data_IF_875419605586
#
_entry.id   IF_875419605586
#
_cell.length_a   1.000
_cell.length_b   1.000
_cell.length_c   1.000
_cell.angle_alpha   90.00
_cell.angle_beta   90.00
_cell.angle_gamma   90.00
#
_symmetry.space_group_name_H-M   'P 1'
#
loop_
_entity.id
_entity.type
_entity.pdbx_description
1 polymer ?
#
# COMPACT_ATOMS: atom_id res chain seq x y z
N UNK A 1 24.05 19.79 -0.54
CA UNK A 1 23.75 20.49 -1.98
C UNK A 1 25.03 20.43 -2.38
N UNK A 2 25.09 20.23 -4.08
CA UNK A 2 25.79 20.39 -5.04
C UNK A 2 26.12 21.28 -5.85
N UNK A 3 26.87 22.57 -5.38
CA UNK A 3 26.81 23.22 -6.00
C UNK A 3 26.90 23.51 -7.62
N UNK A 4 27.35 22.52 -8.10
CA UNK A 4 27.58 21.75 -9.76
C UNK A 4 26.32 22.01 -9.84
N UNK A 5 25.61 20.41 -9.52
CA UNK A 5 24.08 19.90 -9.80
C UNK A 5 23.17 21.38 -9.69
N UNK A 6 23.36 22.05 -8.81
CA UNK A 6 22.29 23.19 -9.02
C UNK A 6 22.34 24.52 -9.92
N UNK A 7 24.09 24.48 -10.77
CA UNK A 7 23.99 25.26 -11.78
C UNK A 7 23.49 24.50 -12.70
N UNK A 8 24.22 23.25 -12.99
CA UNK A 8 23.73 22.59 -14.25
C UNK A 8 22.20 22.61 -14.65
N UNK A 9 21.24 22.58 -13.21
CA UNK A 9 19.83 22.20 -13.24
C UNK A 9 19.24 23.54 -13.90
N UNK A 10 19.44 24.85 -13.81
CA UNK A 10 19.36 25.95 -14.92
C UNK A 10 19.09 25.91 -16.27
N UNK A 11 19.99 25.23 -16.56
CA UNK A 11 20.15 24.54 -18.08
C UNK A 11 18.22 24.45 -18.50
N UNK A 12 17.63 23.45 -17.33
CA UNK A 12 16.57 23.08 -17.65
C UNK A 12 15.55 23.95 -17.50
N UNK A 13 15.77 25.03 -16.76
CA UNK A 13 14.65 26.23 -16.99
C UNK A 13 14.45 26.62 -18.31
N UNK A 14 12.99 26.43 -18.84
CA UNK A 14 12.21 26.77 -19.81
C UNK A 14 10.45 26.39 -19.96
N UNK A 15 9.99 26.45 -20.75
CA UNK A 15 8.64 26.63 -21.08
C UNK A 15 8.29 24.81 -21.56
N UNK A 16 8.24 24.30 -20.81
CA UNK A 16 8.04 22.60 -20.88
C UNK A 16 6.37 22.40 -20.86
N UNK A 17 5.58 22.50 -22.08
CA UNK A 17 4.63 21.35 -21.99
C UNK A 17 4.28 20.24 -22.11
N UNK A 18 3.15 19.65 -21.38
CA UNK A 18 3.19 17.88 -21.64
C UNK A 18 2.74 17.71 -23.06
N UNK A 19 3.68 16.29 -23.18
CA UNK A 19 3.19 15.83 -24.71
C UNK A 19 2.22 15.38 -24.77
N UNK A 20 1.99 14.58 -25.84
CA UNK A 20 1.14 13.72 -26.57
C UNK A 20 1.57 12.35 -26.66
N UNK A 21 1.17 11.80 -25.85
CA UNK A 21 1.50 10.07 -26.11
C UNK A 21 0.65 8.92 -26.20
N UNK A 22 -0.30 9.73 -26.78
CA UNK A 22 -1.03 8.41 -27.84
C UNK A 22 -0.42 7.38 -28.71
N UNK A 23 0.66 7.86 -29.34
CA UNK A 23 1.35 6.65 -30.16
C UNK A 23 2.36 5.80 -29.44
N UNK A 24 2.66 5.66 -27.78
CA UNK A 24 2.72 4.87 -27.00
C UNK A 24 1.82 3.70 -26.90
N UNK A 25 0.43 4.08 -26.73
CA UNK A 25 -0.37 2.22 -26.63
C UNK A 25 -0.01 1.37 -27.05
N UNK A 26 -0.14 1.76 -28.58
CA UNK A 26 0.07 0.80 -29.46
C UNK A 26 1.40 -0.26 -29.14
N UNK A 27 2.50 0.34 -28.65
CA UNK A 27 3.51 -0.43 -28.28
C UNK A 27 3.36 -1.43 -27.08
N UNK A 28 3.18 0.31 -26.29
CA UNK A 28 2.90 -0.54 -24.51
C UNK A 28 1.93 -1.10 -24.57
N UNK A 29 0.40 -1.64 -25.18
CA UNK A 29 -0.22 -2.45 -24.82
C UNK A 29 0.38 -3.73 -25.79
N UNK A 30 1.56 -3.98 -26.62
CA UNK A 30 1.73 -5.43 -26.95
C UNK A 30 2.67 -5.77 -26.41
N UNK A 31 3.17 -4.71 -25.32
CA UNK A 31 4.39 -5.29 -24.30
C UNK A 31 3.89 -5.42 -23.10
N UNK A 32 2.47 -5.01 -22.71
CA UNK A 32 1.70 -5.25 -21.37
C UNK A 32 2.57 -6.30 -20.67
N UNK A 33 2.01 -7.72 -21.18
CA UNK A 33 2.00 -9.09 -20.41
C UNK A 33 2.52 -9.11 -19.38
N UNK A 34 4.06 -9.04 -19.35
CA UNK A 34 4.97 -8.86 -18.24
C UNK A 34 4.76 -8.29 -16.99
N UNK A 35 4.46 -7.07 -17.28
CA UNK A 35 4.39 -5.79 -16.22
C UNK A 35 3.17 -6.19 -15.42
N UNK A 36 1.90 -6.87 -16.27
CA UNK A 36 0.35 -7.04 -15.48
C UNK A 36 0.50 -7.94 -14.05
N UNK A 37 1.56 -8.84 -13.91
CA UNK A 37 1.27 -9.46 -12.57
C UNK A 37 1.96 -8.23 -11.53
N UNK A 38 2.94 -7.43 -11.90
CA UNK A 38 3.28 -6.23 -10.90
C UNK A 38 2.23 -4.96 -11.10
N UNK A 39 1.83 -4.83 -11.59
CA UNK A 39 1.05 -3.68 -12.28
C UNK A 39 -0.53 -4.04 -11.33
N UNK A 40 -1.15 -4.73 -11.41
CA UNK A 40 -2.74 -5.45 -10.89
C UNK A 40 -2.47 -5.37 -9.67
N UNK A 41 -1.41 -5.99 -8.88
CA UNK A 41 -1.43 -5.64 -7.34
C UNK A 41 -1.26 -3.83 -7.11
N UNK A 42 -0.38 -3.78 -7.72
CA UNK A 42 -0.37 -2.14 -7.71
C UNK A 42 -1.34 -1.07 -7.85
N UNK A 43 -2.38 -1.34 -8.94
CA UNK A 43 -3.73 -0.51 -9.04
C UNK A 43 -4.85 -0.90 -8.26
N UNK A 44 -4.51 -2.19 -7.55
CA UNK A 44 -5.22 -2.70 -6.36
C UNK A 44 -5.19 -2.09 -4.92
N UNK A 45 -4.22 -1.76 -5.08
CA UNK A 45 -2.91 -0.88 -3.77
C UNK A 45 -3.48 0.32 -3.58
N UNK A 46 -3.40 0.73 -4.80
CA UNK A 46 -3.66 2.58 -5.09
C UNK A 46 -4.47 2.92 -5.15
N UNK A 47 -6.01 2.17 -5.32
CA UNK A 47 -7.18 1.86 -5.04
C UNK A 47 -7.82 2.11 -3.87
N UNK A 48 -7.09 1.27 -2.92
CA UNK A 48 -7.25 0.62 -1.70
C UNK A 48 -6.73 1.95 -0.34
N UNK A 49 -5.45 2.62 -1.12
CA UNK A 49 -4.83 3.74 -0.36
C UNK A 49 -5.57 5.30 -0.57
N UNK A 50 -6.38 4.99 -1.83
CA UNK A 50 -7.48 6.71 -2.01
C UNK A 50 -8.67 6.19 -1.10
N UNK A 51 -9.22 4.92 -0.97
CA UNK A 51 -10.30 4.31 -0.19
C UNK A 51 -10.46 5.12 1.27
N UNK A 52 -8.88 4.26 1.93
CA UNK A 52 -8.50 4.49 3.59
C UNK A 52 -8.47 5.97 3.93
N UNK A 53 -7.80 6.42 2.65
CA UNK A 53 -7.54 8.34 2.77
C UNK A 53 -9.18 9.00 2.67
N UNK A 54 -10.34 8.35 2.45
CA UNK A 54 -11.40 8.88 2.05
C UNK A 54 -12.34 8.92 3.91
N UNK A 55 -12.01 7.48 3.93
CA UNK A 55 -12.52 6.72 5.43
C UNK A 55 -11.45 7.93 6.25
N UNK A 56 -10.40 7.88 6.13
CA UNK A 56 -9.68 8.78 7.41
C UNK A 56 -10.22 10.19 7.59
N UNK A 57 -10.55 10.49 6.62
CA UNK A 57 -11.53 12.36 6.11
C UNK A 57 -12.86 11.77 6.90
N UNK A 58 -13.35 10.54 6.64
CA UNK A 58 -14.83 10.39 7.40
C UNK A 58 -14.83 10.44 8.86
N UNK A 59 -14.10 10.27 8.98
CA UNK A 59 -13.64 9.60 10.67
C UNK A 59 -12.85 10.99 11.08
N UNK A 60 -12.63 11.91 10.62
CA UNK A 60 -12.14 13.27 11.04
C UNK A 60 -13.36 14.40 10.95
N UNK A 61 -14.41 13.33 10.41
CA UNK A 61 -15.70 14.78 10.52
C UNK A 61 -16.10 15.58 8.85
N UNK A 62 -15.51 15.08 7.90
CA UNK A 62 -15.08 15.38 6.46
C UNK A 62 -15.48 13.77 5.67
N UNK A 63 -17.32 13.73 5.50
CA UNK A 63 -17.62 12.97 4.14
C UNK A 63 -17.36 13.14 3.34
N UNK A 64 -17.26 12.54 2.05
CA UNK A 64 -17.17 12.67 0.79
C UNK A 64 -18.11 11.51 0.20
N UNK A 65 -18.23 11.84 -0.99
CA UNK A 65 -19.01 10.78 -2.15
C UNK A 65 -17.98 9.61 -2.54
N UNK A 66 -18.04 8.90 -2.05
CA UNK A 66 -16.87 7.76 -2.71
C UNK A 66 -17.01 7.49 -3.60
N UNK A 67 -17.76 6.53 -4.67
CA UNK A 67 -17.51 6.96 -5.97
C UNK A 67 -17.03 7.75 -6.52
N UNK A 68 -17.64 9.60 -6.68
CA UNK A 68 -17.33 10.57 -7.04
C UNK A 68 -15.80 10.96 -6.92
N UNK A 69 -15.76 11.06 -5.80
CA UNK A 69 -14.07 10.59 -4.83
C UNK A 69 -13.13 9.93 -5.50
N UNK A 70 -13.14 8.63 -5.90
CA UNK A 70 -12.77 7.57 -6.70
C UNK A 70 -12.30 7.45 -7.87
N UNK A 71 -12.97 8.15 -8.35
CA UNK A 71 -13.02 8.32 -10.15
C UNK A 71 -12.36 9.75 -10.60
N UNK A 72 -12.09 10.44 -9.56
CA UNK A 72 -11.01 11.33 -10.05
C UNK A 72 -9.49 10.96 -10.28
N UNK A 73 -9.17 10.53 -8.82
CA UNK A 73 -7.71 10.03 -9.44
C UNK A 73 -7.91 8.77 -10.78
N UNK A 74 -8.72 7.81 -10.87
CA UNK A 74 -9.28 7.00 -11.85
C UNK A 74 -8.69 8.01 -13.65
N UNK A 75 -9.78 9.21 -13.12
CA UNK A 75 -10.04 10.13 -14.47
C UNK A 75 -8.40 10.77 -15.23
N UNK A 76 -7.46 11.26 -13.80
CA UNK A 76 -6.43 11.83 -13.66
C UNK A 76 -5.33 10.95 -14.03
N UNK A 77 -5.19 9.48 -13.52
CA UNK A 77 -4.36 8.66 -14.24
C UNK A 77 -4.48 8.60 -15.67
N UNK A 78 -6.20 8.22 -16.19
CA UNK A 78 -6.22 7.82 -18.11
C UNK A 78 -5.36 9.41 -18.52
N UNK A 79 -6.01 10.59 -18.19
CA UNK A 79 -5.60 11.53 -19.05
C UNK A 79 -4.10 11.82 -18.91
N UNK A 80 -3.95 11.40 -17.78
CA UNK A 80 -2.38 11.76 -17.37
C UNK A 80 -1.10 10.64 -18.53
N UNK A 81 -2.28 9.32 -18.67
CA UNK A 81 -1.32 8.48 -19.49
C UNK A 81 -1.28 9.17 -21.26
N UNK A 82 -2.39 9.73 -21.65
CA UNK A 82 -2.14 10.15 -22.91
C UNK A 82 -1.09 11.18 -22.79
N UNK A 83 -0.47 12.14 -21.68
CA UNK A 83 0.38 13.19 -21.40
C UNK A 83 1.82 12.99 -21.13
N UNK A 84 1.68 11.58 -21.43
CA UNK A 84 2.78 10.98 -21.44
C UNK A 84 3.40 10.41 -19.79
N UNK A 85 2.45 10.14 -18.66
CA UNK A 85 2.78 10.52 -17.31
C UNK A 85 2.86 8.67 -17.17
N UNK A 86 3.86 8.54 -16.36
CA UNK A 86 4.04 6.75 -16.39
C UNK A 86 3.37 6.28 -14.87
N UNK A 87 3.19 7.30 -14.01
CA UNK A 87 2.76 7.36 -12.82
C UNK A 87 1.44 7.49 -12.81
N UNK A 88 0.77 6.28 -12.19
CA UNK A 88 -0.98 6.65 -11.75
C UNK A 88 -0.64 7.94 -10.42
N UNK A 89 -2.18 8.35 -10.03
CA UNK A 89 -2.90 9.35 -9.31
C UNK A 89 -4.00 8.61 -8.71
N UNK A 90 -3.16 9.12 -6.95
CA UNK A 90 -4.36 8.89 -5.75
C UNK A 90 -5.02 9.97 -4.92
N UNK A 91 -5.52 9.64 -4.21
CA UNK A 91 -5.94 10.23 -3.17
C UNK A 91 -5.10 10.71 -2.42
N UNK A 92 -4.50 11.74 -2.18
CA UNK A 92 -3.43 12.11 -0.88
C UNK A 92 -3.51 11.57 0.45
N UNK A 93 -2.76 11.48 0.71
CA UNK A 93 -2.92 11.04 2.53
C UNK A 93 -2.72 12.55 3.61
N UNK A 94 -3.26 12.21 4.64
CA UNK A 94 -2.84 13.16 5.81
C UNK A 94 -3.96 14.15 5.64
N UNK A 95 -5.10 14.16 5.23
CA UNK A 95 -6.22 14.96 5.23
C UNK A 95 -6.75 15.86 6.82
N UNK A 96 -6.43 14.19 7.68
CA UNK A 96 -6.29 14.81 8.98
C UNK A 96 -5.66 15.64 9.90
N UNK A 97 -4.42 15.65 9.33
CA UNK A 97 -3.22 16.27 9.60
C UNK A 97 -3.23 17.94 9.08
N UNK A 98 -3.50 17.73 7.72
CA UNK A 98 -3.44 18.93 7.23
C UNK A 98 -4.46 20.31 7.94
N UNK A 99 -6.00 19.59 8.10
CA UNK A 99 -7.10 19.49 8.88
C UNK A 99 -6.48 20.33 10.17
N UNK A 100 -6.05 19.45 10.77
CA UNK A 100 -5.68 19.67 12.46
C UNK A 100 -4.71 21.42 11.94
N UNK A 101 -4.01 21.71 11.05
CA UNK A 101 -3.32 23.07 10.65
C UNK A 101 -3.72 24.02 10.10
N UNK A 102 -5.08 23.95 9.98
CA UNK A 102 -6.21 24.76 9.69
C UNK A 102 -6.20 24.81 7.93
N UNK A 103 -5.26 23.79 7.46
CA UNK A 103 -5.80 23.53 6.07
C UNK A 103 -7.36 23.71 5.50
N UNK A 104 -7.93 24.07 4.18
CA UNK A 104 -8.49 24.14 3.61
C UNK A 104 -8.57 23.99 1.87
N UNK A 105 -9.65 24.04 1.38
CA UNK A 105 -9.85 24.19 0.19
C UNK A 105 -8.54 24.91 -0.63
N UNK A 106 -8.50 25.94 -0.22
CA UNK A 106 -7.30 27.05 -0.73
C UNK A 106 -6.01 26.64 -0.63
N UNK A 107 -5.61 26.01 -0.04
CA UNK A 107 -4.35 25.08 0.20
C UNK A 107 -3.81 23.64 -0.82
N UNK A 108 -4.63 23.06 -0.99
CA UNK A 108 -5.20 22.59 -1.87
C UNK A 108 -4.71 23.02 -2.96
N UNK A 109 -5.40 23.52 -3.76
CA UNK A 109 -5.42 24.64 -5.04
C UNK A 109 -4.68 25.14 -5.17
N UNK A 110 -3.78 25.91 -4.59
CA UNK A 110 -2.34 27.04 -4.49
C UNK A 110 -1.22 25.53 -4.41
N UNK A 111 -1.63 24.54 -3.71
CA UNK A 111 -0.39 24.01 -4.29
C UNK A 111 -0.35 23.07 -5.43
N UNK A 112 -1.74 22.83 -6.08
CA UNK A 112 -1.35 22.09 -7.10
C UNK A 112 -1.20 23.31 -8.05
N UNK A 113 -1.52 24.39 -8.35
CA UNK A 113 -0.73 25.42 -9.34
C UNK A 113 0.41 25.45 -9.04
N UNK A 114 1.09 25.74 -7.88
CA UNK A 114 2.53 26.29 -7.74
C UNK A 114 2.94 24.77 -8.55
N UNK A 115 2.76 23.60 -8.20
CA UNK A 115 3.43 22.90 -8.66
C UNK A 115 3.65 22.61 -10.12
N UNK A 116 1.98 23.17 -10.80
CA UNK A 116 2.38 23.25 -11.82
C UNK A 116 2.54 24.02 -12.73
N UNK A 117 2.59 25.32 -12.14
CA UNK A 117 4.12 26.62 -12.65
C UNK A 117 5.39 25.87 -12.79
N UNK A 118 5.57 25.31 -11.55
CA UNK A 118 6.93 24.32 -11.29
C UNK A 118 7.63 23.79 -12.91
N UNK A 119 6.23 23.20 -12.96
CA UNK A 119 6.55 22.39 -13.87
C UNK A 119 6.51 22.79 -15.57
N UNK A 120 5.63 23.35 -15.52
CA UNK A 120 5.99 24.75 -16.59
C UNK A 120 7.03 25.51 -16.98
N UNK A 121 7.40 25.79 -15.91
CA UNK A 121 8.61 26.36 -15.74
C UNK A 121 10.24 25.88 -16.10
N UNK A 122 9.64 24.37 -15.81
CA UNK A 122 11.33 23.43 -15.98
C UNK A 122 12.24 23.77 -14.28
N UNK A 123 11.31 24.15 -13.82
CA UNK A 123 11.77 24.26 -12.63
C UNK A 123 12.25 23.29 -11.13
N UNK A 124 11.62 22.20 -11.39
CA UNK A 124 10.95 20.85 -10.81
C UNK A 124 12.86 20.42 -10.97
N UNK A 125 13.66 20.26 -11.55
CA UNK A 125 15.03 19.85 -11.71
C UNK A 125 15.75 20.82 -10.74
N UNK A 126 15.70 22.11 -10.66
CA UNK A 126 15.91 23.31 -9.77
C UNK A 126 15.49 23.16 -8.27
N UNK A 127 14.09 22.75 -8.63
CA UNK A 127 14.45 22.08 -6.69
C UNK A 127 14.69 21.49 -6.14
N UNK A 128 14.72 19.90 -7.04
CA UNK A 128 14.96 19.05 -6.20
C UNK A 128 17.06 18.94 -5.80
N UNK A 129 17.41 19.68 -7.12
CA UNK A 129 18.61 20.01 -7.00
C UNK A 129 19.13 20.67 -5.63
N UNK A 130 18.39 21.29 -5.05
CA UNK A 130 18.35 22.52 -3.62
C UNK A 130 17.78 21.82 -2.58
N UNK A 131 17.02 21.36 -2.61
CA UNK A 131 15.90 20.23 -1.59
C UNK A 131 16.57 18.67 -1.64
N UNK A 132 17.86 19.09 -0.31
CA UNK A 132 18.47 17.59 -0.07
C UNK A 132 17.28 16.57 0.14
N UNK A 133 17.25 15.30 -0.66
CA UNK A 133 16.29 14.11 -0.39
C UNK A 133 16.68 13.93 0.97
N UNK A 134 17.24 14.06 1.62
CA UNK A 134 17.40 13.16 3.28
C UNK A 134 16.74 13.76 3.99
N UNK A 135 15.83 15.24 3.65
CA UNK A 135 15.09 16.48 4.37
C UNK A 135 13.89 15.57 4.33
N UNK A 136 13.30 14.90 3.12
CA UNK A 136 12.38 13.88 3.39
C UNK A 136 11.99 13.21 4.31
N UNK A 137 13.05 12.54 4.90
CA UNK A 137 12.76 11.59 5.86
C UNK A 137 12.18 11.66 7.59
N UNK A 138 12.51 12.96 7.61
CA UNK A 138 11.57 13.53 8.78
C UNK A 138 10.62 13.70 8.75
N UNK A 139 10.19 14.20 7.52
CA UNK A 139 8.85 14.59 7.16
C UNK A 139 7.68 13.44 6.88
N UNK A 140 8.08 12.31 6.63
CA UNK A 140 7.69 10.69 6.50
C UNK A 140 7.66 10.12 7.69
N UNK A 141 8.90 10.62 8.82
CA UNK A 141 8.56 9.65 9.96
C UNK A 141 7.46 10.49 10.68
N UNK A 142 7.18 12.25 10.88
CA UNK A 142 6.03 12.60 11.24
C UNK A 142 4.69 12.38 10.98
N UNK A 143 4.69 11.98 9.21
CA UNK A 143 3.33 11.37 8.71
C UNK A 143 2.77 10.21 9.08
N UNK A 144 3.81 9.02 9.07
CA UNK A 144 3.67 7.42 9.49
C UNK A 144 3.41 7.53 11.18
N UNK A 145 4.05 8.70 12.27
CA UNK A 145 3.61 8.61 13.53
C UNK A 145 2.33 8.66 13.81
N UNK A 146 1.86 9.89 12.69
CA UNK A 146 0.34 10.83 12.61
C UNK A 146 -0.83 9.48 12.36
N UNK A 147 -0.32 9.14 11.25
CA UNK A 147 -1.22 8.20 11.09
C UNK A 147 -1.15 6.79 11.97
N UNK A 148 -0.15 6.12 12.26
CA UNK A 148 -0.34 5.22 12.92
C UNK A 148 -0.65 5.86 14.47
N UNK A 149 -0.75 6.88 14.88
CA UNK A 149 -1.14 7.51 16.66
C UNK A 149 -2.94 7.47 15.87
N UNK A 150 -2.90 7.97 14.60
CA UNK A 150 -4.90 7.91 14.58
C UNK A 150 -5.52 6.46 14.40
N UNK A 151 -4.29 5.32 13.77
CA UNK A 151 -5.04 4.33 13.31
C UNK A 151 -5.49 3.59 14.99
N UNK A 152 -4.66 3.59 15.75
CA UNK A 152 -4.63 3.48 17.25
C UNK A 152 -6.38 4.12 18.41
N UNK A 153 -5.67 5.56 17.92
CA UNK A 153 -6.45 6.14 18.44
C UNK A 153 -8.33 6.10 18.02
N UNK A 154 -8.41 5.82 16.98
CA UNK A 154 -9.73 5.91 16.36
C UNK A 154 -10.42 3.96 16.46
N UNK A 155 -9.76 3.23 16.91
CA UNK A 155 -9.82 1.89 16.90
C UNK A 155 -10.29 1.36 18.57
N UNK A 156 -11.18 0.92 18.28
CA UNK A 156 -11.52 0.14 20.10
C UNK A 156 -10.19 -0.68 20.74
N UNK A 157 -10.28 -0.22 22.05
CA UNK A 157 -9.02 -0.92 22.92
C UNK A 157 -9.07 -2.48 22.36
N UNK A 158 -10.17 -3.13 22.95
CA UNK A 158 -9.93 -4.14 22.11
C UNK A 158 -9.30 -4.70 21.27
N UNK A 159 -9.28 -3.86 20.08
CA UNK A 159 -8.76 -4.58 19.00
C UNK A 159 -7.46 -4.05 18.32
N UNK A 160 -7.18 -3.47 19.45
CA UNK A 160 -6.01 -2.44 19.22
C UNK A 160 -4.44 -3.78 19.02
N UNK A 161 -4.67 -5.09 19.44
CA UNK A 161 -3.32 -6.25 19.15
C UNK A 161 -3.73 -6.78 17.72
N UNK A 162 -4.87 -6.66 16.78
CA UNK A 162 -5.42 -6.77 15.37
C UNK A 162 -4.16 -5.58 14.74
N UNK A 163 -4.75 -3.96 15.38
CA UNK A 163 -4.02 -3.19 14.25
C UNK A 163 -2.28 -3.55 14.94
N UNK A 164 -2.03 -4.08 15.32
CA UNK A 164 -0.44 -4.43 15.82
C UNK A 164 0.11 -5.55 15.16
N UNK A 165 -1.18 -6.55 14.75
CA UNK A 165 -0.54 -7.34 13.80
C UNK A 165 -0.63 -7.25 12.57
N UNK A 166 -1.61 -6.17 12.07
CA UNK A 166 -0.96 -5.30 10.76
C UNK A 166 0.21 -5.30 10.51
N UNK A 167 0.71 -4.96 10.93
CA UNK A 167 2.12 -4.06 10.67
C UNK A 167 3.24 -5.38 10.40
N UNK A 168 2.97 -6.58 10.55
CA UNK A 168 4.29 -7.71 10.49
C UNK A 168 4.30 -7.92 9.21
N UNK A 169 3.00 -8.42 8.27
CA UNK A 169 3.57 -8.32 7.21
C UNK A 169 4.22 -6.84 6.24
N UNK A 170 3.98 -6.24 6.54
CA UNK A 170 5.05 -4.87 6.52
C UNK A 170 6.42 -4.71 6.84
N UNK A 171 6.60 -5.06 8.28
CA UNK A 171 8.12 -5.52 8.56
C UNK A 171 8.87 -6.44 7.69
N UNK A 172 7.96 -7.71 7.38
CA UNK A 172 8.47 -8.66 7.07
C UNK A 172 8.84 -8.41 5.58
N UNK A 173 8.53 -7.54 4.54
CA UNK A 173 8.35 -6.96 3.42
C UNK A 173 9.75 -6.12 3.11
N UNK A 174 10.05 -5.06 4.59
CA UNK A 174 10.85 -4.38 4.54
C UNK A 174 12.18 -5.36 5.08
N UNK A 175 12.71 -6.09 6.34
CA UNK A 175 13.31 -7.15 6.43
C UNK A 175 13.34 -8.21 5.00
N UNK A 176 13.10 -8.68 4.44
CA UNK A 176 13.50 -9.61 3.50
C UNK A 176 14.01 -8.91 1.93
N UNK A 177 13.67 -7.26 2.04
CA UNK A 177 14.37 -6.70 0.66
C UNK A 177 15.60 -6.02 1.23
N UNK A 178 15.82 -5.85 2.43
CA UNK A 178 17.02 -5.15 3.29
C UNK A 178 17.89 -6.57 3.12
N UNK A 179 17.65 -7.87 3.52
CA UNK A 179 18.13 -9.41 3.27
C UNK A 179 18.78 -9.39 2.00
N UNK A 180 17.82 -9.43 1.01
CA UNK A 180 18.12 -9.29 -0.55
C UNK A 180 18.77 -8.67 -0.90
N UNK A 181 18.93 -6.94 -0.87
CA UNK A 181 19.90 -6.16 -1.63
C UNK A 181 21.37 -6.11 -1.14
N UNK A 182 21.38 -6.72 0.44
CA UNK A 182 22.75 -7.13 1.15
C UNK A 182 23.53 -8.03 0.39
N UNK A 183 22.34 -8.97 0.25
CA UNK A 183 23.25 -10.62 -0.45
C UNK A 183 23.29 -10.20 -2.38
N UNK A 184 22.71 -9.38 -2.92
CA UNK A 184 23.04 -8.93 -4.18
C UNK A 184 24.31 -7.66 -4.16
N UNK A 185 24.44 -7.33 -3.60
CA UNK A 185 25.49 -6.29 -3.46
C UNK A 185 26.71 -6.92 -3.25
N UNK A 186 27.02 -7.94 -2.92
CA UNK A 186 28.21 -8.97 -3.05
C UNK A 186 28.04 -9.71 -3.90
N UNK A 187 27.65 -9.86 -4.67
CA UNK A 187 26.99 -10.98 -5.65
C UNK A 187 27.05 -11.95 -5.23
N UNK A 188 26.42 -12.08 -3.60
CA UNK A 188 26.05 -13.51 -3.28
C UNK A 188 25.01 -13.84 -4.03
N UNK A 189 24.52 -15.90 -3.97
CA UNK A 189 23.70 -16.00 -4.23
C UNK A 189 22.52 -16.75 -3.27
N UNK A 190 21.05 -16.36 -3.16
CA UNK A 190 20.43 -16.38 -2.23
C UNK A 190 20.30 -18.07 -1.97
N UNK A 191 20.64 -18.34 -0.56
CA UNK A 191 20.61 -19.96 -0.22
C UNK A 191 18.94 -19.57 1.32
N UNK A 192 17.94 -20.11 1.17
CA UNK A 192 17.45 -20.69 1.80
C UNK A 192 17.78 -21.22 2.81
N UNK A 193 18.48 -22.46 2.81
CA UNK A 193 18.48 -23.31 3.88
C UNK A 193 19.20 -23.09 4.98
N UNK A 194 21.28 -22.05 4.03
CA UNK A 194 21.78 -21.79 4.80
C UNK A 194 21.07 -21.09 5.43
N UNK A 195 20.10 -20.00 5.47
CA UNK A 195 19.61 -18.37 6.30
C UNK A 195 18.65 -19.51 7.30
N UNK A 196 18.13 -20.66 6.57
CA UNK A 196 16.91 -21.17 7.74
C UNK A 196 18.28 -22.02 9.24
N UNK A 197 19.54 -22.60 8.76
CA UNK A 197 20.42 -22.89 9.35
C UNK A 197 20.41 -22.27 10.32
N UNK A 198 20.93 -20.38 9.76
CA UNK A 198 21.48 -19.97 10.89
C UNK A 198 19.89 -19.13 11.83
N UNK A 199 18.87 -19.49 11.60
CA UNK A 199 17.86 -18.29 12.42
C UNK A 199 17.16 -18.03 11.33
N UNK A 200 16.94 -17.58 10.28
CA UNK A 200 17.28 -16.20 9.27
C UNK A 200 15.94 -17.47 8.47
N UNK A 201 14.54 -17.82 8.84
CA UNK A 201 13.63 -18.51 7.65
C UNK A 201 13.52 -17.26 6.61
N UNK A 202 14.09 -16.71 6.01
CA UNK A 202 13.89 -15.79 4.95
C UNK A 202 12.43 -16.01 3.90
N UNK A 203 12.64 -17.47 3.77
CA UNK A 203 11.29 -18.14 2.44
C UNK A 203 9.90 -17.55 3.39
N UNK A 204 9.66 -17.86 4.88
CA UNK A 204 8.74 -17.54 5.24
C UNK A 204 8.35 -16.60 5.54
N UNK A 205 9.59 -15.64 5.60
CA UNK A 205 9.04 -13.53 6.03
C UNK A 205 8.50 -13.49 4.52
N UNK A 206 9.36 -13.79 3.52
CA UNK A 206 8.94 -13.76 1.55
C UNK A 206 7.19 -14.17 1.57
N UNK A 207 7.31 -15.51 2.12
CA UNK A 207 5.98 -15.61 2.19
C UNK A 207 4.82 -14.96 3.13
N UNK A 208 5.00 -14.13 3.73
CA UNK A 208 4.18 -13.48 4.61
C UNK A 208 4.29 -11.90 4.48
N UNK A 209 5.33 -11.37 3.32
CA UNK A 209 5.17 -9.87 2.92
C UNK A 209 4.12 -10.33 1.36
N UNK A 210 4.20 -11.26 0.96
CA UNK A 210 3.80 -11.16 -0.61
C UNK A 210 2.20 -10.74 -0.45
N UNK A 211 2.33 -9.37 -1.04
CA UNK A 211 1.01 -8.61 -0.79
C UNK A 211 1.00 -7.90 0.66
N UNK A 212 2.07 -7.56 1.55
CA UNK A 212 2.26 -7.08 2.43
C UNK A 212 1.20 -6.49 3.03
N UNK A 213 0.29 -5.43 2.27
CA UNK A 213 -0.38 -4.65 2.83
C UNK A 213 -1.87 -5.51 3.00
N UNK A 214 -2.54 -5.80 1.67
CA UNK A 214 -3.36 -6.70 1.84
C UNK A 214 -3.44 -7.76 2.85
N UNK A 215 -2.43 -8.47 3.06
CA UNK A 215 -2.00 -9.81 4.07
C UNK A 215 -2.35 -8.94 5.47
N UNK A 216 -1.71 -7.74 5.88
CA UNK A 216 -1.98 -6.94 6.84
C UNK A 216 -3.37 -6.85 7.24
N UNK A 217 -4.27 -6.57 6.39
CA UNK A 217 -5.66 -6.21 5.95
C UNK A 217 -6.68 -7.37 6.49
N UNK A 218 -6.36 -8.38 5.82
CA UNK A 218 -6.93 -9.70 6.06
C UNK A 218 -6.53 -9.93 7.57
N UNK A 219 -5.82 -10.09 8.02
CA UNK A 219 -5.06 -10.75 9.21
C UNK A 219 -5.87 -10.10 10.39
N UNK A 220 -6.17 -8.90 10.39
CA UNK A 220 -6.03 -7.70 11.09
C UNK A 220 -7.71 -8.34 11.03
N UNK A 221 -8.26 -8.15 9.94
CA UNK A 221 -10.07 -8.85 9.98
C UNK A 221 -10.28 -9.66 10.71
N UNK A 222 -9.76 -10.61 10.52
CA UNK A 222 -9.85 -12.38 10.80
C UNK A 222 -9.27 -12.49 12.37
N UNK A 223 -8.42 -11.09 13.06
CA UNK A 223 -8.25 -11.03 14.36
C UNK A 223 -9.00 -10.50 15.33
N UNK A 224 -10.14 -9.40 14.58
CA UNK A 224 -11.35 -8.73 15.65
C UNK A 224 -12.10 -9.25 14.83
N UNK A 225 -12.84 -10.20 14.12
CA UNK A 225 -13.91 -10.98 14.31
C UNK A 225 -13.78 -12.16 15.29
N UNK A 226 -12.39 -12.67 15.58
CA UNK A 226 -11.96 -13.86 16.57
C UNK A 226 -11.98 -13.16 17.96
N UNK A 227 -11.69 -12.18 18.32
CA UNK A 227 -11.50 -11.08 19.36
C UNK A 227 -13.45 -10.48 19.70
N UNK A 228 -13.71 -10.53 18.84
CA UNK A 228 -15.71 -10.49 18.92
C UNK A 228 -16.36 -11.87 19.17
N UNK A 229 -15.68 -13.06 18.58
CA UNK A 229 -15.80 -14.09 19.09
C UNK A 229 -16.72 -14.65 17.85
N UNK A 230 -16.61 -13.81 16.69
CA UNK A 230 -17.58 -13.88 15.68
C UNK A 230 -17.14 -14.54 14.78
N UNK A 231 -16.82 -16.19 15.07
CA UNK A 231 -15.93 -17.00 14.67
C UNK A 231 -16.44 -17.92 13.06
N UNK A 232 -17.68 -17.52 12.64
CA UNK A 232 -17.96 -18.42 11.36
C UNK A 232 -17.86 -17.00 10.40
N UNK A 233 -17.85 -15.43 11.16
CA UNK A 233 -17.41 -14.48 9.76
C UNK A 233 -15.52 -14.73 9.74
N UNK A 234 -15.13 -14.54 10.78
CA UNK A 234 -13.47 -15.25 10.64
C UNK A 234 -13.44 -16.07 9.38
N UNK A 235 -13.60 -17.23 10.25
CA UNK A 235 -13.88 -18.32 9.36
C UNK A 235 -13.94 -18.14 7.86
N UNK A 236 -15.12 -17.40 7.34
CA UNK A 236 -14.50 -16.98 6.35
C UNK A 236 -14.06 -15.85 5.61
N UNK A 237 -13.24 -15.14 6.18
CA UNK A 237 -12.57 -14.43 5.87
C UNK A 237 -11.04 -15.33 5.86
N UNK A 238 -11.13 -16.01 6.57
CA UNK A 238 -10.07 -16.89 6.56
C UNK A 238 -9.76 -17.85 5.31
N UNK A 239 -11.18 -18.11 4.39
CA UNK A 239 -11.23 -18.92 3.49
C UNK A 239 -10.84 -17.57 2.37
N UNK A 240 -11.23 -16.71 2.18
CA UNK A 240 -11.09 -15.78 1.56
C UNK A 240 -9.82 -15.33 1.12
N UNK A 241 -9.18 -15.28 2.02
CA UNK A 241 -7.57 -15.05 2.30
C UNK A 241 -6.66 -16.58 2.01
N UNK A 242 -7.30 -17.37 1.87
CA UNK A 242 -6.38 -18.88 1.70
C UNK A 242 -6.83 -19.11 -0.34
N UNK A 243 -8.13 -18.55 -0.50
CA UNK A 243 -8.64 -18.48 -1.87
C UNK A 243 -7.41 -17.34 -2.88
N UNK A 244 -7.23 -16.52 -2.06
CA UNK A 244 -6.78 -14.98 -3.13
C UNK A 244 -5.19 -15.54 -2.73
N UNK A 245 -4.56 -16.42 -1.73
CA UNK A 245 -3.04 -16.52 -1.28
C UNK A 245 -2.90 -18.20 -2.75
N UNK A 246 -4.28 -18.88 -3.10
CA UNK A 246 -3.58 -19.78 -4.21
C UNK A 246 -3.58 -19.66 -4.76
N UNK A 247 -4.03 -18.30 -5.46
CA UNK A 247 -4.04 -18.05 -6.90
C UNK A 247 -2.50 -16.59 -7.36
N UNK A 248 -2.17 -16.89 -5.66
CA UNK A 248 -0.98 -15.88 -5.96
C UNK A 248 -1.14 -14.22 -5.56
N UNK A 249 -2.06 -13.80 -5.51
CA UNK A 249 -2.89 -12.72 -4.99
C UNK A 249 -2.37 -11.91 -3.47
N UNK A 250 -2.17 -12.85 -2.23
CA UNK A 250 -1.86 -12.74 -1.30
C UNK A 250 -0.70 -13.62 -1.02
N UNK A 251 0.40 -13.90 -0.47
CA UNK A 251 1.65 -14.56 0.18
C UNK A 251 2.01 -15.28 -0.96
N UNK A 252 2.23 -14.88 -2.13
CA UNK A 252 3.01 -15.07 -3.10
C UNK A 252 4.07 -14.19 -3.84
N UNK A 253 4.83 -14.77 -4.31
CA UNK A 253 5.71 -13.65 -5.18
C UNK A 253 5.06 -12.70 -6.97
N UNK A 254 4.19 -13.83 -7.11
CA UNK A 254 3.76 -13.88 -8.44
C UNK A 254 2.13 -14.30 -8.11
N UNK A 255 1.18 -13.84 -9.60
CA UNK A 255 -0.15 -14.37 -9.31
C UNK A 255 -0.23 -15.77 -10.41
N UNK A 256 -0.72 -16.90 -10.09
CA UNK A 256 -1.07 -18.37 -11.31
C UNK A 256 -1.81 -18.98 -10.13
N UNK A 257 -2.07 -20.00 -10.88
CA UNK A 257 -2.64 -20.98 -9.80
C UNK A 257 -1.99 -21.58 -9.14
N UNK A 258 -2.36 -21.96 -8.03
CA UNK A 258 -1.58 -22.97 -6.95
C UNK A 258 0.14 -21.91 -6.32
N UNK A 259 0.12 -20.85 -6.69
CA UNK A 259 1.40 -20.03 -6.53
C UNK A 259 1.52 -20.37 -4.83
N UNK A 260 0.50 -19.48 -4.18
CA UNK A 260 0.49 -19.89 -2.71
C UNK A 260 0.09 -21.45 -1.92
N UNK A 261 -0.22 -21.73 -2.47
CA UNK A 261 -0.99 -23.46 -2.18
C UNK A 261 -1.00 -23.53 -0.93
N UNK A 262 0.28 -23.61 -0.63
CA UNK A 262 0.95 -23.93 0.83
C UNK A 262 0.28 -23.17 1.75
N UNK A 263 0.05 -21.64 1.61
CA UNK A 263 -0.09 -20.69 2.66
C UNK A 263 -1.74 -21.38 2.81
N UNK A 264 -2.37 -20.96 1.65
CA UNK A 264 -3.98 -21.76 1.20
C UNK A 264 -4.60 -22.88 2.25
N UNK A 265 -3.27 -23.73 2.27
CA UNK A 265 -4.15 -24.52 2.96
C UNK A 265 -4.09 -24.44 4.50
N UNK A 266 -3.05 -23.40 5.36
CA UNK A 266 -2.44 -23.15 6.47
C UNK A 266 -4.14 -22.16 6.94
N UNK A 267 -4.74 -21.25 5.92
CA UNK A 267 -5.98 -20.53 5.96
C UNK A 267 -6.73 -21.81 5.99
N UNK A 268 -7.23 -22.37 5.45
CA UNK A 268 -8.19 -23.44 5.40
C UNK A 268 -8.33 -24.23 6.92
N UNK A 269 -7.34 -24.70 7.27
CA UNK A 269 -7.32 -25.32 8.38
C UNK A 269 -7.17 -24.27 9.33
N UNK A 270 -7.22 -22.78 9.98
CA UNK A 270 -7.76 -22.13 10.59
C UNK A 270 -9.16 -21.98 10.60
N UNK A 271 -9.63 -21.93 9.03
CA UNK A 271 -11.35 -22.05 9.29
C UNK A 271 -11.69 -23.01 9.79
N UNK A 272 -11.44 -24.43 9.39
CA UNK A 272 -11.78 -25.86 9.94
C UNK A 272 -11.90 -25.39 11.48
N UNK A 273 -10.98 -24.94 12.34
CA UNK A 273 -10.71 -24.66 13.25
C UNK A 273 -11.60 -23.75 14.24
N UNK A 274 -11.84 -22.72 13.58
CA UNK A 274 -12.59 -21.30 13.87
C UNK A 274 -14.31 -21.90 13.61
N UNK A 275 -14.60 -22.43 12.78
CA UNK A 275 -16.19 -23.36 12.66
C UNK A 275 -16.49 -24.42 13.76
N UNK A 276 -15.17 -25.46 14.26
CA UNK A 276 -15.32 -26.03 15.47
C UNK A 276 -15.26 -25.25 16.35
N UNK A 277 -14.65 -23.97 16.89
CA UNK A 277 -15.02 -23.31 17.78
C UNK A 277 -16.39 -22.81 18.24
N UNK A 278 -16.88 -21.83 16.81
CA UNK A 278 -18.04 -21.82 16.99
C UNK A 278 -19.10 -22.46 17.43
N UNK A 279 -19.47 -24.32 17.57
CA UNK A 279 -20.19 -24.96 17.51
C UNK A 279 -19.52 -25.05 19.22
N UNK A 280 -18.32 -25.64 19.75
CA UNK A 280 -18.01 -25.67 20.95
C UNK A 280 -18.00 -24.91 21.82
N UNK A 281 -17.88 -23.55 21.47
CA UNK A 281 -18.10 -22.60 22.37
C UNK A 281 -19.18 -21.65 22.11
N UNK A 282 -20.34 -21.92 21.65
CA UNK A 282 -21.70 -21.63 21.20
C UNK A 282 -22.47 -20.43 22.18
N UNK A 283 -21.93 -20.94 23.47
CA UNK A 283 -22.07 -19.54 24.26
C UNK A 283 -22.00 -18.73 24.71
N UNK A 284 -20.59 -18.62 24.07
CA UNK A 284 -19.98 -17.07 23.88
C UNK A 284 -19.82 -16.54 22.92
N UNK A 285 -20.64 -17.46 21.79
CA UNK A 285 -20.95 -16.14 20.42
C UNK A 285 -21.58 -15.08 21.02
N UNK A 286 -21.05 -14.19 19.78
CA UNK A 286 -21.54 -12.93 19.75
C UNK A 286 -22.84 -13.31 18.41
N UNK A 287 -23.97 -13.56 18.73
CA UNK A 287 -24.92 -13.12 17.82
C UNK A 287 -25.15 -11.67 16.88
N UNK A 288 -24.91 -11.97 15.90
CA UNK A 288 -24.61 -10.78 15.14
C UNK A 288 -26.01 -10.03 14.91
N UNK A 289 -26.35 -8.79 15.92
CA UNK A 289 -27.76 -8.17 15.74
C UNK A 289 -27.61 -7.30 14.15
N UNK A 290 -28.60 -8.48 13.31
CA UNK A 290 -28.84 -8.04 11.93
C UNK A 290 -28.76 -6.21 11.36
#
# INVERSE_FOLDING_TARGET
MDPQAVGDSFNNVGFSLPGLAVNLFGRGFAQIAPFLPAAIPLAIYDFLESLDNLESAEVSGEAYNVPKAMLVPAGLTILGSFLGSPFPTIIYIGHPGWKSTGARIGYSWVTGVAILLLAFFGLMSTILSIIPLVALLPILMYIGMVITTQAFATTDKKHMPAVALSFIPLIAGFVTLQIKNAIAATGGTLDYQALANTGIPLLGWERLAGGDILVGMMIATIAIFIIDKKYLVAATYSLITGVLAFFGFLHATQIGFATGWQVAIGYGAMAIVLVAMNYYRSHENVESVT
#
